data_IF_596877826014
#
_entry.id   IF_596877826014
#
_cell.length_a   1.000
_cell.length_b   1.000
_cell.length_c   1.000
_cell.angle_alpha   90.00
_cell.angle_beta   90.00
_cell.angle_gamma   90.00
#
_symmetry.space_group_name_H-M   'P 1'
#
loop_
_entity.id
_entity.type
_entity.pdbx_description
1 polymer ?
#
# COMPACT_ATOMS: atom_id res chain seq x y z
N UNK A 1 14.74 -21.52 0.77
CA UNK A 1 14.63 -20.04 0.33
C UNK A 1 13.56 -19.44 -0.25
N UNK A 2 14.20 -19.89 -1.81
CA UNK A 2 12.49 -19.04 -2.61
C UNK A 2 11.36 -19.20 -2.20
N UNK A 3 10.42 -20.38 -1.81
CA UNK A 3 9.20 -20.38 -1.04
C UNK A 3 9.04 -19.35 -0.29
N UNK A 4 10.05 -18.94 0.82
CA UNK A 4 10.27 -17.79 2.22
C UNK A 4 9.64 -16.91 1.23
N UNK A 5 10.17 -16.54 0.33
CA UNK A 5 10.37 -15.17 -0.48
C UNK A 5 9.29 -15.32 -1.30
N UNK A 6 8.60 -15.90 -1.66
CA UNK A 6 7.38 -16.15 -2.50
C UNK A 6 6.19 -15.74 -1.04
N UNK A 7 6.18 -16.66 -0.13
CA UNK A 7 5.17 -16.09 1.07
C UNK A 7 5.37 -15.11 1.21
N UNK A 8 6.16 -14.56 1.79
CA UNK A 8 6.27 -12.97 1.86
C UNK A 8 5.79 -12.20 1.21
N UNK A 9 6.31 -12.17 0.13
CA UNK A 9 6.18 -11.01 -1.30
C UNK A 9 4.30 -11.26 -1.14
N UNK A 10 3.74 -12.79 -1.04
CA UNK A 10 2.41 -12.87 -1.05
C UNK A 10 1.47 -12.00 0.23
N UNK A 11 2.26 -12.08 1.04
CA UNK A 11 1.82 -11.32 2.08
C UNK A 11 2.04 -9.60 1.89
N UNK A 12 2.92 -9.21 1.58
CA UNK A 12 3.14 -7.63 1.62
C UNK A 12 3.24 -7.16 0.41
N UNK A 13 3.21 -7.81 -0.94
CA UNK A 13 2.23 -7.19 -2.30
C UNK A 13 0.93 -8.14 -2.55
N UNK A 14 0.79 -8.09 -1.82
CA UNK A 14 -0.82 -9.06 -2.85
C UNK A 14 -1.26 -8.66 -3.87
N UNK A 15 -1.47 -10.22 -4.77
CA UNK A 15 -1.91 -9.53 -6.22
C UNK A 15 -0.52 -9.01 -6.92
N UNK A 16 1.26 -8.78 -6.29
CA UNK A 16 2.07 -8.68 -7.44
C UNK A 16 2.23 -7.03 -7.76
N UNK A 17 1.51 -6.11 -7.25
CA UNK A 17 1.18 -4.61 -7.94
C UNK A 17 2.69 -4.26 -7.26
N UNK A 18 3.72 -4.28 -6.63
CA UNK A 18 4.50 -3.52 -6.26
C UNK A 18 5.24 -4.62 -7.21
N UNK A 19 5.55 -5.78 -7.30
CA UNK A 19 6.08 -6.57 -8.13
C UNK A 19 5.93 -6.28 -9.77
N UNK A 20 4.98 -6.38 -10.16
CA UNK A 20 4.68 -5.76 -11.32
C UNK A 20 5.36 -4.74 -11.98
N UNK A 21 5.34 -3.55 -11.26
CA UNK A 21 6.00 -2.50 -11.24
C UNK A 21 7.30 -2.56 -11.14
N UNK A 22 7.98 -3.42 -10.44
CA UNK A 22 9.46 -3.34 -10.09
C UNK A 22 9.91 -4.37 -11.61
N UNK A 23 9.11 -5.17 -12.30
CA UNK A 23 9.30 -6.02 -13.45
C UNK A 23 9.14 -4.79 -14.66
N UNK A 24 7.69 -3.64 -14.70
CA UNK A 24 7.97 -2.89 -15.40
C UNK A 24 8.79 -1.92 -15.68
N UNK A 25 9.82 -1.75 -14.50
CA UNK A 25 10.53 -0.60 -14.06
C UNK A 25 11.83 -1.21 -14.66
N UNK A 26 12.42 -2.96 -14.86
CA UNK A 26 13.60 -3.34 -14.89
C UNK A 26 13.39 -3.45 -16.82
N UNK A 27 12.09 -3.88 -17.03
CA UNK A 27 11.91 -4.05 -19.09
C UNK A 27 12.38 -2.39 -19.27
N UNK A 28 11.40 -1.76 -18.75
CA UNK A 28 11.96 -0.40 -19.54
C UNK A 28 13.05 0.18 -19.43
N UNK A 29 14.19 0.03 -18.13
CA UNK A 29 15.39 0.26 -18.45
C UNK A 29 16.46 -1.09 -19.61
N UNK A 30 16.00 -1.86 -19.43
CA UNK A 30 16.76 -2.96 -20.57
C UNK A 30 16.46 -1.98 -21.98
N UNK A 31 15.23 -1.58 -22.29
CA UNK A 31 14.72 -0.98 -23.34
C UNK A 31 15.16 0.36 -23.22
N UNK A 32 14.90 1.49 -22.70
CA UNK A 32 15.61 2.27 -22.50
C UNK A 32 17.32 2.58 -22.67
N UNK A 33 17.82 1.90 -21.94
CA UNK A 33 19.48 1.77 -22.19
C UNK A 33 19.72 1.01 -23.33
N UNK A 34 19.64 -0.20 -24.26
CA UNK A 34 19.51 -0.38 -25.72
C UNK A 34 19.08 0.27 -26.81
N UNK A 35 18.13 0.98 -26.57
CA UNK A 35 17.44 1.96 -27.31
C UNK A 35 18.42 3.09 -27.33
N UNK A 36 18.78 4.28 -26.29
CA UNK A 36 19.53 4.70 -25.78
C UNK A 36 21.03 4.81 -26.52
N UNK A 37 21.68 3.72 -25.84
CA UNK A 37 23.04 3.26 -26.27
C UNK A 37 22.99 3.27 -28.21
N UNK A 38 21.43 3.08 -28.86
CA UNK A 38 21.69 2.16 -30.10
C UNK A 38 21.35 4.09 -30.52
N UNK A 39 20.96 4.76 -30.07
CA UNK A 39 20.71 6.09 -30.68
C UNK A 39 21.59 7.12 -30.47
N UNK A 40 22.59 6.41 -29.95
CA UNK A 40 24.04 7.66 -28.97
C UNK A 40 24.58 7.14 -30.41
N UNK A 41 25.14 6.05 -30.78
CA UNK A 41 26.04 5.44 -32.23
C UNK A 41 25.67 5.78 -33.20
N UNK A 42 24.13 5.34 -33.52
CA UNK A 42 23.53 5.85 -34.86
C UNK A 42 23.73 6.88 -35.41
N UNK A 43 23.70 8.11 -34.39
CA UNK A 43 23.70 9.48 -34.60
C UNK A 43 25.09 10.25 -34.33
N UNK A 44 25.90 9.03 -33.93
CA UNK A 44 27.30 9.83 -33.55
C UNK A 44 27.38 10.59 -32.62
N UNK A 45 26.66 10.75 -31.34
CA UNK A 45 26.12 11.92 -30.41
C UNK A 45 27.58 12.47 -29.15
N UNK A 46 28.23 11.28 -29.39
CA UNK A 46 29.63 11.50 -28.66
C UNK A 46 29.07 10.55 -27.12
N UNK A 47 27.78 9.93 -26.81
CA UNK A 47 27.68 10.27 -25.51
C UNK A 47 26.63 8.90 -25.04
N UNK A 48 27.55 7.79 -25.61
CA UNK A 48 26.95 6.78 -25.24
C UNK A 48 26.77 6.00 -23.99
N UNK A 49 27.19 6.38 -22.74
CA UNK A 49 26.98 6.39 -21.75
C UNK A 49 25.88 7.29 -20.74
N UNK A 50 26.24 8.31 -21.13
CA UNK A 50 25.29 9.86 -20.13
C UNK A 50 23.75 9.79 -20.97
N UNK A 51 23.32 9.43 -21.97
CA UNK A 51 22.24 9.66 -23.13
C UNK A 51 21.27 8.12 -22.60
N UNK A 52 21.73 7.26 -22.70
CA UNK A 52 21.18 5.92 -21.94
C UNK A 52 20.94 6.40 -20.41
N UNK A 53 21.37 6.54 -19.95
CA UNK A 53 21.57 6.86 -17.91
C UNK A 53 20.29 8.06 -18.09
N UNK A 54 20.65 9.32 -18.67
CA UNK A 54 19.54 10.28 -18.54
C UNK A 54 17.72 9.53 -19.09
N UNK A 55 17.81 8.81 -19.88
CA UNK A 55 17.21 8.18 -20.52
C UNK A 55 16.08 6.94 -19.17
N UNK A 56 16.98 6.28 -18.77
CA UNK A 56 16.99 5.48 -17.49
C UNK A 56 16.41 6.43 -16.61
N UNK A 57 17.23 7.48 -15.80
CA UNK A 57 16.79 8.18 -14.99
C UNK A 57 14.88 8.99 -15.00
N UNK A 58 15.08 9.20 -16.26
CA UNK A 58 13.93 9.81 -16.08
C UNK A 58 12.38 8.55 -16.11
N UNK A 59 12.53 7.75 -16.35
CA UNK A 59 12.19 6.72 -16.25
C UNK A 59 11.61 5.58 -14.88
N UNK A 60 13.09 5.43 -13.76
CA UNK A 60 12.78 5.72 -12.96
C UNK A 60 12.09 6.30 -12.11
N UNK A 61 12.06 7.84 -12.36
CA UNK A 61 11.65 8.79 -11.67
C UNK A 61 9.94 8.61 -12.04
N UNK A 62 9.79 8.55 -13.16
CA UNK A 62 8.30 8.32 -13.71
C UNK A 62 7.56 7.00 -13.17
N UNK A 63 8.45 5.86 -13.34
CA UNK A 63 7.56 4.34 -12.46
C UNK A 63 7.88 4.55 -11.23
N UNK A 64 8.66 5.02 -10.74
CA UNK A 64 8.89 5.02 -8.72
C UNK A 64 8.07 6.01 -8.27
N UNK A 65 7.63 7.45 -8.78
CA UNK A 65 6.99 8.12 -8.07
C UNK A 65 5.57 8.29 -8.66
N UNK A 66 5.31 7.46 -9.47
CA UNK A 66 3.66 7.53 -10.33
C UNK A 66 3.13 6.91 -9.34
N UNK A 67 2.32 7.22 -8.63
CA UNK A 67 0.82 6.24 -7.78
C UNK A 67 0.07 4.90 -8.75
N UNK A 68 0.46 3.95 -8.10
CA UNK A 68 -0.90 2.33 -8.67
C UNK A 68 -1.77 3.33 -8.42
N UNK A 69 -2.36 3.62 -9.74
CA UNK A 69 -3.84 4.43 -10.04
C UNK A 69 -4.10 3.66 -11.28
N UNK A 70 -5.30 4.60 -11.30
CA UNK A 70 -6.35 4.48 -12.60
C UNK A 70 -5.30 5.02 -13.78
N UNK A 71 -5.53 4.21 -15.25
CA UNK A 71 -4.57 4.33 -16.38
C UNK A 71 -4.89 5.80 -16.37
N UNK A 72 -6.10 6.86 -16.12
CA UNK A 72 -6.05 8.34 -17.03
C UNK A 72 -5.13 8.86 -15.73
N UNK A 73 -5.51 8.64 -14.89
CA UNK A 73 -4.54 9.54 -13.03
C UNK A 73 -3.06 8.82 -13.40
N UNK A 74 -2.77 7.76 -13.85
CA UNK A 74 -1.53 7.55 -13.58
C UNK A 74 -1.01 8.34 -15.29
N UNK A 75 -1.34 8.62 -16.78
CA UNK A 75 -0.95 9.07 -17.50
C UNK A 75 -0.57 10.72 -16.90
N UNK A 76 -1.57 11.00 -16.41
CA UNK A 76 -1.54 12.75 -16.00
C UNK A 76 -0.72 12.89 -14.77
N UNK A 77 -0.26 12.02 -14.29
CA UNK A 77 0.63 12.13 -12.81
C UNK A 77 2.06 12.08 -13.87
N UNK A 78 2.65 10.93 -15.01
CA UNK A 78 3.49 10.64 -15.73
C UNK A 78 3.68 12.09 -16.27
N UNK A 79 2.50 13.07 -16.88
CA UNK A 79 2.51 14.23 -17.08
C UNK A 79 2.73 15.17 -16.68
N UNK A 80 2.61 15.36 -15.50
CA UNK A 80 2.89 16.59 -13.98
C UNK A 80 4.90 16.09 -14.22
N UNK A 81 5.24 14.76 -13.63
CA UNK A 81 6.34 14.27 -13.53
C UNK A 81 7.37 14.64 -14.44
N UNK A 82 6.95 13.94 -15.48
CA UNK A 82 7.73 14.48 -16.60
C UNK A 82 7.75 15.74 -16.70
N UNK A 83 6.72 16.79 -16.81
CA UNK A 83 6.63 17.82 -17.41
C UNK A 83 7.92 18.70 -16.17
N UNK A 84 7.91 18.33 -14.98
CA UNK A 84 8.52 18.80 -13.50
C UNK A 84 10.38 18.52 -14.44
N UNK A 85 10.50 17.05 -14.61
CA UNK A 85 11.79 16.74 -15.28
C UNK A 85 12.35 17.52 -16.28
N UNK A 86 11.51 17.68 -17.35
CA UNK A 86 11.88 18.32 -18.78
C UNK A 86 11.60 20.07 -18.19
N UNK A 87 11.29 20.34 -17.57
CA UNK A 87 11.28 21.81 -17.27
C UNK A 87 12.65 21.87 -16.18
N UNK A 88 12.93 21.26 -15.80
CA UNK A 88 14.36 21.04 -14.60
C UNK A 88 15.57 21.41 -15.43
N UNK A 89 15.11 20.26 -16.99
CA UNK A 89 16.52 20.02 -17.55
C UNK A 89 16.39 21.71 -18.60
N UNK A 90 15.41 21.75 -18.92
CA UNK A 90 15.16 23.17 -19.56
C UNK A 90 15.98 24.25 -18.46
N UNK A 91 15.35 24.33 -17.79
CA UNK A 91 16.52 25.53 -16.65
C UNK A 91 17.83 25.25 -16.67
N UNK A 92 18.23 24.13 -16.20
CA UNK A 92 19.82 23.86 -16.22
C UNK A 92 20.01 24.66 -17.56
N UNK A 93 19.69 23.68 -18.75
CA UNK A 93 20.10 24.50 -20.35
C UNK A 93 20.20 25.54 -20.36
N UNK A 94 19.29 26.97 -19.76
CA UNK A 94 19.44 28.15 -19.75
C UNK A 94 20.26 29.09 -18.66
N UNK A 95 20.28 28.29 -16.87
CA UNK A 95 20.82 29.01 -16.16
C UNK A 95 22.29 28.31 -16.01
N UNK A 96 22.59 27.31 -17.10
CA UNK A 96 24.05 26.66 -17.06
C UNK A 96 25.27 27.66 -17.80
N UNK A 97 26.55 28.28 -17.40
CA UNK A 97 26.99 29.05 -18.20
C UNK A 97 28.23 28.02 -19.20
N UNK A 98 27.37 26.49 -19.72
CA UNK A 98 27.61 25.99 -20.59
C UNK A 98 29.14 25.12 -20.48
N UNK A 99 30.12 25.47 -21.51
CA UNK A 99 31.66 25.42 -21.17
C UNK A 99 32.30 26.33 -20.41
N UNK A 100 31.76 26.68 -19.56
CA UNK A 100 32.39 27.93 -18.62
C UNK A 100 32.73 27.02 -17.58
N UNK A 101 34.15 27.30 -17.07
CA UNK A 101 34.65 26.34 -15.40
C UNK A 101 34.13 26.77 -14.61
N UNK A 102 32.66 27.84 -14.20
CA UNK A 102 31.84 28.33 -13.58
C UNK A 102 31.21 27.35 -13.75
N UNK A 103 30.84 26.43 -13.84
CA UNK A 103 29.31 25.41 -14.87
C UNK A 103 28.92 24.99 -13.47
N UNK A 104 30.12 24.43 -13.19
CA UNK A 104 30.04 23.38 -11.88
C UNK A 104 29.56 23.84 -10.62
N UNK A 105 30.02 24.91 -10.54
CA UNK A 105 29.88 26.13 -9.25
C UNK A 105 28.64 26.84 -9.66
N UNK A 106 27.97 26.82 -10.17
CA UNK A 106 26.46 27.48 -10.64
C UNK A 106 25.27 26.18 -10.30
N UNK A 107 25.73 25.30 -11.19
CA UNK A 107 24.93 24.19 -10.67
C UNK A 107 24.87 23.77 -9.42
N UNK A 108 25.65 23.51 -8.41
CA UNK A 108 26.10 23.50 -7.09
C UNK A 108 24.70 24.25 -6.40
N UNK A 109 25.26 25.57 -6.92
CA UNK A 109 24.56 27.07 -5.98
C UNK A 109 22.94 26.83 -6.02
N UNK A 110 22.33 25.82 -7.82
CA UNK A 110 21.20 26.22 -7.71
C UNK A 110 20.26 25.00 -7.25
N UNK A 111 21.30 24.03 -6.13
CA UNK A 111 20.42 23.30 -5.27
C UNK A 111 20.03 23.91 -4.16
N UNK A 112 20.71 24.93 -3.78
CA UNK A 112 20.04 25.73 -2.42
C UNK A 112 18.27 26.33 -2.84
N UNK A 113 17.76 27.16 -3.75
CA UNK A 113 16.88 27.31 -3.93
C UNK A 113 15.75 26.07 -4.12
N UNK A 114 16.54 25.11 -5.06
CA UNK A 114 15.53 24.18 -5.61
C UNK A 114 15.08 23.07 -4.46
N UNK A 115 16.22 22.71 -3.87
CA UNK A 115 15.72 22.23 -2.37
C UNK A 115 14.61 23.64 -1.14
N UNK A 116 14.43 24.69 -1.55
CA UNK A 116 13.56 25.17 -0.62
C UNK A 116 11.86 24.56 -1.14
N UNK A 117 12.16 24.92 -2.65
CA UNK A 117 10.94 25.08 -3.38
C UNK A 117 10.06 23.48 -2.89
N UNK A 118 11.16 22.63 -3.15
CA UNK A 118 10.90 20.99 -3.28
C UNK A 118 10.25 20.61 -1.70
N UNK A 119 10.80 21.23 -0.56
CA UNK A 119 10.70 20.95 0.59
C UNK A 119 9.11 21.86 0.74
N UNK A 120 8.74 22.83 0.05
CA UNK A 120 7.73 23.92 0.22
C UNK A 120 6.66 23.34 -0.76
N UNK A 121 6.52 22.41 -1.47
CA UNK A 121 5.74 21.60 -1.93
C UNK A 121 5.33 20.61 -1.24
N UNK A 122 5.35 20.05 -0.06
CA UNK A 122 5.05 19.32 0.67
C UNK A 122 4.02 19.83 1.26
N UNK A 123 3.53 21.08 1.27
CA UNK A 123 2.60 21.65 1.38
C UNK A 123 1.39 21.38 0.62
N UNK A 124 0.96 20.45 -0.31
CA UNK A 124 0.07 20.32 -1.30
C UNK A 124 0.01 18.41 -0.95
N UNK A 125 0.59 18.38 -0.27
CA UNK A 125 0.19 16.90 0.53
C UNK A 125 1.33 15.71 -0.53
N UNK A 126 0.79 14.67 -0.33
CA UNK A 126 1.42 13.17 -0.68
C UNK A 126 2.17 13.81 -2.78
N UNK A 127 1.12 14.50 -3.13
CA UNK A 127 1.48 14.70 -4.64
C UNK A 127 2.44 15.88 -4.50
N UNK A 128 2.45 16.76 -3.46
CA UNK A 128 3.82 17.64 -3.66
C UNK A 128 4.90 17.37 -3.14
N UNK A 129 4.89 15.75 -2.18
CA UNK A 129 5.58 15.43 -1.56
C UNK A 129 6.80 14.79 -2.45
N UNK A 130 5.69 13.84 -3.47
CA UNK A 130 6.72 13.66 -4.33
C UNK A 130 7.45 14.16 -5.78
N UNK A 131 6.87 15.07 -6.14
CA UNK A 131 7.24 16.17 -6.83
C UNK A 131 8.23 16.69 -6.67
N UNK A 132 8.55 17.01 -5.45
CA UNK A 132 9.92 17.74 -4.45
C UNK A 132 10.45 16.60 -4.24
N UNK A 133 10.71 15.21 -3.80
CA UNK A 133 11.46 14.72 -4.14
C UNK A 133 12.21 14.29 -5.65
N UNK A 134 11.08 13.95 -6.48
CA UNK A 134 11.48 13.99 -8.28
C UNK A 134 12.69 15.06 -8.16
N UNK A 135 11.93 16.40 -8.06
CA UNK A 135 13.14 17.67 -8.37
C UNK A 135 14.28 17.80 -7.95
N UNK A 136 14.44 16.94 -6.77
CA UNK A 136 15.64 17.12 -5.60
C UNK A 136 16.52 15.98 -6.71
N UNK A 137 16.23 14.79 -6.67
CA UNK A 137 16.77 14.02 -7.71
C UNK A 137 17.28 13.83 -9.09
N UNK A 138 16.35 15.02 -9.48
CA UNK A 138 16.96 15.45 -10.69
C UNK A 138 17.63 16.51 -10.58
N UNK A 139 18.08 17.50 -9.48
CA UNK A 139 18.78 18.59 -9.74
C UNK A 139 20.04 18.22 -9.29
N UNK A 140 20.20 17.49 -8.04
CA UNK A 140 21.22 16.12 -7.91
C UNK A 140 22.19 15.63 -8.93
N UNK A 141 21.35 14.74 -9.78
CA UNK A 141 22.17 14.27 -11.13
C UNK A 141 22.66 15.59 -12.21
N UNK A 142 22.18 16.39 -12.11
CA UNK A 142 22.39 17.52 -12.88
C UNK A 142 23.49 17.98 -12.59
N UNK A 143 23.63 18.18 -10.96
CA UNK A 143 24.44 18.87 -9.82
C UNK A 143 26.20 17.51 -10.31
N UNK A 144 25.60 16.69 -10.30
CA UNK A 144 26.66 15.39 -10.40
C UNK A 144 27.53 15.95 -11.79
N UNK A 145 26.82 15.36 -13.22
CA UNK A 145 27.04 15.53 -14.48
C UNK A 145 27.40 16.97 -14.87
N UNK A 146 26.94 17.67 -14.28
CA UNK A 146 27.93 19.48 -14.68
C UNK A 146 27.38 19.14 -16.40
N UNK A 147 26.56 19.07 -16.78
CA UNK A 147 26.18 18.89 -18.69
C UNK A 147 26.56 19.96 -19.06
N UNK A 148 27.03 20.33 -20.20
CA UNK A 148 27.50 21.58 -20.68
C UNK A 148 25.87 21.44 -21.99
N UNK A 149 25.64 22.83 -22.59
CA UNK A 149 24.46 23.34 -23.05
C UNK A 149 23.90 21.94 -24.03
N UNK A 150 24.72 21.63 -24.68
CA UNK A 150 24.62 20.83 -25.92
C UNK A 150 24.19 19.61 -25.48
N UNK A 151 25.15 19.25 -24.25
CA UNK A 151 24.81 17.68 -23.65
C UNK A 151 23.30 18.14 -23.27
N UNK A 152 23.04 18.82 -22.65
CA UNK A 152 21.61 19.05 -21.81
C UNK A 152 20.72 18.84 -23.08
N UNK A 153 20.81 19.64 -24.07
CA UNK A 153 19.64 19.58 -25.11
C UNK A 153 19.61 18.11 -25.92
N UNK A 154 20.60 16.97 -25.78
CA UNK A 154 20.58 15.75 -26.08
C UNK A 154 20.06 15.44 -24.98
N UNK A 155 20.16 15.71 -23.38
CA UNK A 155 19.50 14.84 -22.13
C UNK A 155 18.43 15.42 -22.14
N UNK A 156 17.74 16.11 -23.14
CA UNK A 156 16.10 16.73 -23.49
C UNK A 156 15.61 15.34 -24.19
N UNK A 157 16.30 14.81 -25.18
CA UNK A 157 15.94 14.30 -26.36
C UNK A 157 15.80 13.00 -25.17
N UNK A 158 16.44 12.32 -24.71
CA UNK A 158 16.72 11.01 -23.72
C UNK A 158 15.92 11.20 -22.57
N UNK A 159 15.37 12.35 -22.38
CA UNK A 159 14.44 11.89 -21.44
C UNK A 159 13.10 12.40 -22.05
N UNK A 160 12.84 12.47 -23.55
CA UNK A 160 11.55 12.39 -24.28
C UNK A 160 11.83 10.66 -24.26
N UNK A 161 12.96 10.23 -24.64
CA UNK A 161 12.93 8.68 -25.78
C UNK A 161 12.23 7.76 -24.13
N UNK A 162 12.87 8.41 -22.84
CA UNK A 162 12.75 7.45 -21.27
C UNK A 162 11.29 7.80 -21.00
N UNK A 163 10.24 8.88 -21.46
CA UNK A 163 8.86 8.99 -21.42
C UNK A 163 8.33 8.58 -21.97
N UNK A 164 8.78 8.05 -23.07
CA UNK A 164 7.83 7.03 -24.24
C UNK A 164 8.19 5.64 -24.15
N UNK A 165 9.06 5.44 -23.85
CA UNK A 165 9.48 3.97 -23.14
C UNK A 165 8.37 3.41 -22.02
N UNK A 166 8.42 4.45 -21.07
CA UNK A 166 7.78 4.50 -19.52
C UNK A 166 6.30 4.26 -19.98
N UNK A 167 5.57 4.80 -20.58
CA UNK A 167 4.42 5.38 -20.79
C UNK A 167 4.02 4.07 -21.79
N UNK A 168 4.55 3.38 -22.95
CA UNK A 168 4.40 1.82 -23.79
C UNK A 168 4.33 1.24 -22.25
N UNK A 169 5.58 1.17 -21.70
CA UNK A 169 5.66 -0.32 -20.62
C UNK A 169 4.66 -0.57 -20.00
N UNK A 170 4.29 0.94 -19.31
CA UNK A 170 3.51 0.60 -18.60
C UNK A 170 1.79 1.43 -18.35
N UNK A 171 1.75 1.47 -19.28
CA UNK A 171 0.35 1.69 -19.68
C UNK A 171 -0.24 0.59 -20.69
N UNK A 172 0.62 -0.10 -21.59
CA UNK A 172 0.18 -1.09 -22.55
C UNK A 172 0.44 -1.96 -22.15
N UNK A 173 0.80 -2.95 -21.18
CA UNK A 173 1.58 -3.96 -20.79
C UNK A 173 0.62 -4.31 -19.46
N UNK A 174 -0.19 -5.00 -19.38
CA UNK A 174 -0.82 -5.90 -18.39
C UNK A 174 -0.31 -5.35 -17.19
N UNK A 175 -1.72 -4.97 -16.19
CA UNK A 175 -1.54 -4.90 -14.99
C UNK A 175 -2.40 -5.16 -13.77
N UNK A 176 -2.16 -5.35 -12.78
CA UNK A 176 -3.49 -6.03 -11.69
C UNK A 176 -3.88 -5.02 -11.15
N UNK A 177 -5.38 -5.25 -10.79
CA UNK A 177 -6.45 -3.69 -10.21
C UNK A 177 -5.85 -4.06 -8.73
N UNK A 178 -5.66 -2.74 -8.09
CA UNK A 178 -5.39 -3.16 -6.65
C UNK A 178 -7.16 -3.09 -6.00
N UNK A 179 -8.04 -2.81 -7.03
CA UNK A 179 -9.40 -2.45 -6.00
C UNK A 179 -9.60 -4.13 -6.01
N UNK A 180 -9.46 -4.51 -7.34
CA UNK A 180 -9.84 -6.41 -7.25
C UNK A 180 -9.32 -6.72 -6.15
N UNK A 181 -7.61 -6.79 -6.33
CA UNK A 181 -7.02 -7.20 -5.19
C UNK A 181 -7.53 -7.17 -3.89
N UNK A 182 -7.70 -6.07 -3.46
CA UNK A 182 -8.32 -5.54 -2.21
C UNK A 182 -9.49 -6.11 -2.16
N UNK A 183 -10.49 -6.43 -3.30
CA UNK A 183 -11.70 -7.60 -2.99
C UNK A 183 -11.12 -8.90 -2.50
N UNK A 184 -10.50 -9.52 -3.34
CA UNK A 184 -10.00 -11.10 -3.47
C UNK A 184 -8.84 -11.17 -2.34
N UNK A 185 -8.24 -10.11 -1.83
CA UNK A 185 -7.72 -10.19 -0.34
C UNK A 185 -8.60 -10.23 0.73
N UNK A 186 -9.78 -9.57 0.98
CA UNK A 186 -10.64 -9.84 2.20
C UNK A 186 -11.80 -11.30 1.44
N UNK A 187 -11.58 -11.25 0.63
CA UNK A 187 -12.73 -12.88 0.34
C UNK A 187 -12.31 -14.14 0.74
N UNK A 188 -10.32 -13.56 0.49
CA UNK A 188 -9.22 -14.90 0.72
C UNK A 188 -9.41 -15.04 2.63
N UNK A 189 -9.58 -13.71 3.47
CA UNK A 189 -9.46 -13.85 4.38
C UNK A 189 -10.66 -13.95 5.02
N UNK A 190 -11.55 -14.12 4.58
CA UNK A 190 -12.86 -15.01 4.76
C UNK A 190 -13.29 -16.48 5.11
N UNK A 191 -12.72 -16.89 3.79
CA UNK A 191 -12.24 -18.01 3.48
C UNK A 191 -11.63 -18.72 4.47
N UNK A 192 -10.07 -18.43 4.82
CA UNK A 192 -9.32 -19.25 5.59
C UNK A 192 -10.22 -18.85 6.85
N UNK A 193 -11.03 -18.22 7.30
CA UNK A 193 -11.56 -18.15 8.73
C UNK A 193 -12.65 -18.62 8.52
N UNK A 194 -13.27 -18.95 7.25
CA UNK A 194 -14.29 -20.34 7.19
C UNK A 194 -13.95 -21.87 7.58
N UNK A 195 -12.29 -22.04 6.71
CA UNK A 195 -11.79 -22.81 7.01
C UNK A 195 -11.45 -23.67 8.42
N UNK A 196 -11.28 -22.30 9.00
CA UNK A 196 -10.86 -22.55 10.74
C UNK A 196 -12.51 -22.72 11.39
N UNK A 197 -13.40 -22.27 11.40
CA UNK A 197 -14.71 -22.30 11.64
C UNK A 197 -14.85 -23.97 11.65
N UNK A 198 -14.35 -24.24 10.36
CA UNK A 198 -15.32 -25.74 9.84
C UNK A 198 -14.13 -26.65 10.99
N UNK A 199 -12.62 -26.85 10.93
CA UNK A 199 -11.86 -27.45 11.81
C UNK A 199 -12.56 -27.37 13.64
N UNK A 200 -12.94 -26.47 13.53
CA UNK A 200 -13.58 -26.25 15.09
C UNK A 200 -15.00 -26.96 14.97
N UNK A 201 -15.30 -27.09 13.97
CA UNK A 201 -16.96 -27.86 13.83
C UNK A 201 -16.53 -29.33 13.77
N UNK A 202 -15.42 -29.99 13.37
CA UNK A 202 -14.65 -31.11 13.31
C UNK A 202 -14.33 -31.21 14.74
N UNK A 203 -14.07 -30.79 15.12
CA UNK A 203 -13.37 -30.81 16.80
C UNK A 203 -14.28 -31.17 18.01
N UNK A 204 -15.38 -30.26 17.91
CA UNK A 204 -16.43 -30.03 18.91
C UNK A 204 -17.28 -31.58 18.35
N UNK A 205 -17.39 -32.06 17.17
CA UNK A 205 -17.65 -33.40 16.99
C UNK A 205 -17.30 -34.69 17.36
N UNK A 206 -15.80 -34.78 17.32
CA UNK A 206 -15.00 -35.92 17.06
C UNK A 206 -14.04 -35.62 18.50
N UNK A 207 -14.56 -34.69 19.43
CA UNK A 207 -14.23 -34.67 20.82
C UNK A 207 -12.72 -34.38 20.89
N UNK A 208 -11.91 -33.75 19.63
CA UNK A 208 -10.68 -33.44 19.85
C UNK A 208 -10.37 -32.22 20.80
N UNK A 209 -9.19 -31.46 20.78
CA UNK A 209 -8.98 -30.43 21.21
C UNK A 209 -8.84 -29.65 20.35
N UNK A 210 -9.55 -28.06 20.85
CA UNK A 210 -9.71 -26.72 19.97
C UNK A 210 -8.97 -26.32 18.88
N UNK A 211 -8.82 -26.34 17.69
CA UNK A 211 -7.70 -25.48 17.07
C UNK A 211 -7.71 -24.61 17.64
N UNK A 212 -6.30 -23.75 17.89
CA UNK A 212 -6.05 -22.60 18.32
C UNK A 212 -5.93 -21.42 16.89
N UNK A 213 -6.39 -20.32 16.64
CA UNK A 213 -6.32 -19.73 15.06
C UNK A 213 -4.81 -19.24 15.42
N UNK A 214 -3.94 -19.44 14.77
CA UNK A 214 -2.20 -19.79 14.32
C UNK A 214 -2.29 -18.04 14.15
N UNK A 215 -1.60 -17.70 15.28
CA UNK A 215 -0.90 -16.29 14.95
C UNK A 215 -0.60 -15.90 13.59
N UNK A 216 -0.06 -16.76 13.00
CA UNK A 216 0.61 -16.78 11.18
C UNK A 216 -1.27 -16.46 10.60
N UNK A 217 -2.16 -17.22 10.83
CA UNK A 217 -3.69 -16.38 10.05
C UNK A 217 -3.75 -15.41 10.76
N UNK A 218 -4.15 -14.89 11.53
CA UNK A 218 -4.48 -13.68 12.29
C UNK A 218 -3.49 -12.30 11.63
N UNK A 219 -2.34 -12.96 11.44
CA UNK A 219 -1.06 -11.66 11.23
C UNK A 219 -1.01 -11.49 9.50
N UNK A 220 -1.23 -12.99 9.25
CA UNK A 220 -1.62 -12.69 7.40
C UNK A 220 -2.68 -11.99 6.88
N UNK A 221 -4.43 -12.16 7.76
CA UNK A 221 -5.14 -11.31 7.45
C UNK A 221 -5.31 -9.88 7.24
N UNK A 222 -4.33 -9.44 8.88
CA UNK A 222 -4.14 -7.85 9.14
C UNK A 222 -3.62 -7.43 7.75
N UNK A 223 -1.90 -8.06 7.67
CA UNK A 223 -0.77 -7.60 7.31
C UNK A 223 -1.27 -7.67 5.47
N UNK A 224 -2.31 -8.24 4.99
CA UNK A 224 -2.49 -8.63 3.57
C UNK A 224 -3.56 -7.27 3.29
N UNK A 225 -4.80 -7.75 3.89
CA UNK A 225 -5.71 -6.43 4.01
C UNK A 225 -5.05 -5.30 4.05
N UNK A 226 -4.68 -4.80 5.19
CA UNK A 226 -3.68 -3.56 5.31
C UNK A 226 -2.67 -3.20 4.14
N UNK A 227 -2.12 -3.90 3.32
CA UNK A 227 -1.22 -3.62 2.09
C UNK A 227 -1.98 -3.77 0.89
N UNK A 228 -2.80 -4.47 0.62
CA UNK A 228 -3.79 -4.78 -0.48
C UNK A 228 -4.63 -2.57 -0.80
N UNK A 229 -5.02 -2.64 1.03
CA UNK A 229 -5.78 -1.26 0.68
C UNK A 229 -4.35 0.44 0.65
N UNK A 230 -3.23 0.13 1.14
CA UNK A 230 -2.98 1.27 0.46
C UNK A 230 -2.36 1.26 -1.02
N UNK A 231 -2.58 0.00 -1.73
CA UNK A 231 -3.20 0.43 -3.39
C UNK A 231 -4.00 0.57 -3.61
N UNK A 232 -5.08 -0.29 -3.40
CA UNK A 232 -6.67 0.45 -3.73
C UNK A 232 -6.73 1.68 -3.42
N UNK A 233 -6.34 2.12 -2.19
CA UNK A 233 -6.91 3.29 -2.08
C UNK A 233 -6.19 4.76 -2.38
N UNK A 234 -5.00 4.40 -3.41
CA UNK A 234 -4.45 5.10 -4.54
C UNK A 234 -4.91 4.79 -5.44
N UNK A 235 -5.36 3.39 -6.14
CA UNK A 235 -6.11 3.68 -7.59
C UNK A 235 -7.57 4.55 -7.34
N UNK A 236 -8.14 4.19 -6.31
CA UNK A 236 -9.92 4.97 -5.85
C UNK A 236 -9.73 5.81 -4.65
N UNK A 237 -9.48 6.91 -4.90
CA UNK A 237 -9.42 7.99 -4.18
C UNK A 237 -10.99 8.29 -3.46
N UNK A 238 -11.60 8.42 -4.43
CA UNK A 238 -13.05 8.71 -3.90
C UNK A 238 -13.59 7.27 -2.76
N UNK A 239 -13.42 5.72 -3.10
CA UNK A 239 -13.62 5.07 -2.44
C UNK A 239 -13.11 4.68 -1.23
N UNK A 240 -11.98 5.76 -1.00
CA UNK A 240 -11.14 5.38 0.41
C UNK A 240 -12.40 5.20 1.59
N UNK A 241 -13.48 5.98 1.84
CA UNK A 241 -14.15 5.63 2.80
C UNK A 241 -14.85 4.00 3.06
N UNK A 242 -14.82 3.84 1.58
CA UNK A 242 -15.88 2.28 1.54
C UNK A 242 -14.49 1.25 1.63
N UNK A 243 -13.47 1.55 1.41
CA UNK A 243 -12.36 0.74 1.77
C UNK A 243 -11.75 0.83 3.26
N UNK A 244 -12.07 1.74 4.02
CA UNK A 244 -11.56 2.19 5.18
C UNK A 244 -12.58 1.39 6.11
N UNK A 245 -13.89 1.44 6.08
CA UNK A 245 -15.08 0.69 6.67
C UNK A 245 -14.90 -0.94 6.27
N UNK A 246 -14.90 -0.95 4.83
CA UNK A 246 -14.47 -3.03 5.01
C UNK A 246 -13.31 -3.20 5.62
N UNK A 247 -11.97 -2.55 5.37
CA UNK A 247 -10.84 -2.77 6.77
C UNK A 247 -11.37 -2.91 8.00
N UNK A 248 -11.99 -2.06 8.61
CA UNK A 248 -12.79 -2.05 9.87
C UNK A 248 -13.78 -3.46 10.32
N UNK A 249 -14.06 -3.72 9.19
CA UNK A 249 -14.95 -5.02 9.36
C UNK A 249 -14.04 -6.47 9.36
N UNK A 250 -13.36 -6.55 8.49
CA UNK A 250 -12.10 -7.27 8.38
C UNK A 250 -11.29 -7.29 9.87
N UNK A 251 -11.03 -6.29 10.62
CA UNK A 251 -10.82 -6.39 11.54
C UNK A 251 -11.26 -6.58 12.79
N UNK A 252 -12.75 -6.42 12.50
CA UNK A 252 -13.37 -7.12 13.58
C UNK A 252 -13.50 -8.35 13.67
N UNK A 253 -13.53 -9.30 12.29
CA UNK A 253 -13.66 -10.45 12.11
C UNK A 253 -12.50 -11.23 12.44
N UNK A 254 -11.43 -10.71 12.67
CA UNK A 254 -10.22 -11.16 13.17
C UNK A 254 -10.24 -10.97 14.87
N UNK A 255 -10.80 -9.88 14.79
CA UNK A 255 -11.20 -9.62 16.78
C UNK A 255 -11.93 -11.28 17.05
N UNK A 256 -13.02 -10.95 16.18
CA UNK A 256 -14.07 -12.14 17.06
C UNK A 256 -13.31 -13.98 16.80
N UNK A 257 -12.85 -13.86 15.80
CA UNK A 257 -12.16 -15.28 15.66
C UNK A 257 -11.06 -15.63 16.78
N UNK A 258 -10.55 -14.51 17.15
CA UNK A 258 -9.75 -14.89 18.59
C UNK A 258 -9.94 -14.62 19.60
N UNK A 259 -11.11 -13.95 19.70
CA UNK A 259 -11.64 -13.93 20.92
C UNK A 259 -12.30 -15.78 21.09
N UNK A 260 -12.99 -16.47 19.84
CA UNK A 260 -13.64 -17.44 19.71
C UNK A 260 -12.36 -18.93 20.03
N UNK A 261 -11.27 -18.36 19.56
CA UNK A 261 -10.04 -19.50 19.98
C UNK A 261 -9.73 -19.41 21.29
N UNK A 262 -9.91 -18.28 22.13
CA UNK A 262 -9.44 -17.79 23.31
C UNK A 262 -10.66 -18.44 24.54
N UNK A 263 -12.58 -18.51 24.13
CA UNK A 263 -13.42 -18.47 24.76
C UNK A 263 -13.76 -20.45 25.20
N UNK A 264 -13.11 -21.34 24.15
CA UNK A 264 -13.25 -22.75 24.87
C UNK A 264 -11.91 -23.32 25.18
N UNK A 265 -11.59 -23.41 26.52
CA UNK A 265 -10.50 -24.04 26.83
C UNK A 265 -10.31 -25.81 26.80
N UNK A 266 -9.21 -26.16 26.20
CA UNK A 266 -9.07 -27.26 25.97
C UNK A 266 -9.23 -28.40 27.27
N UNK A 267 -9.22 -27.80 28.71
CA UNK A 267 -10.18 -28.91 29.39
C UNK A 267 -11.48 -28.76 29.72
N UNK A 268 -12.42 -27.95 28.89
CA UNK A 268 -13.93 -28.11 28.97
C UNK A 268 -14.49 -29.31 27.90
N UNK A 269 -13.47 -30.13 26.94
CA UNK A 269 -13.52 -30.87 26.26
C UNK A 269 -13.16 -32.15 26.28
N UNK A 270 -12.09 -31.82 27.30
CA UNK A 270 -11.71 -33.09 28.02
C UNK A 270 -11.90 -34.13 29.17
N UNK A 271 -12.91 -33.31 30.01
CA UNK A 271 -13.81 -33.52 30.83
C UNK A 271 -15.24 -34.45 30.78
N UNK A 272 -15.19 -34.25 29.33
CA UNK A 272 -16.69 -34.42 29.17
C UNK A 272 -17.00 -35.61 28.24
N UNK A 273 -18.11 -36.55 29.39
CA UNK A 273 -18.09 -37.75 28.67
C UNK A 273 -19.36 -37.79 27.01
N UNK A 274 -19.46 -38.66 26.63
CA UNK A 274 -19.73 -39.32 25.21
C UNK A 274 -20.95 -37.92 25.00
N UNK A 275 -21.66 -37.15 25.53
CA UNK A 275 -22.85 -36.97 24.97
C UNK A 275 -23.56 -35.47 25.74
N UNK A 276 -22.64 -34.80 25.52
CA UNK A 276 -23.11 -33.07 25.98
C UNK A 276 -23.90 -32.74 24.78
N UNK A 277 -25.14 -32.00 25.32
CA UNK A 277 -26.04 -31.53 24.94
C UNK A 277 -26.01 -30.19 24.12
N UNK A 278 -24.74 -29.48 24.23
CA UNK A 278 -24.49 -27.95 23.79
C UNK A 278 -23.11 -28.15 22.77
N UNK A 279 -23.00 -29.51 22.17
CA UNK A 279 -21.45 -29.88 20.89
C UNK A 279 -22.21 -29.51 19.92
N UNK A 280 -23.64 -30.17 19.98
CA UNK A 280 -24.31 -30.07 18.85
C UNK A 280 -24.83 -28.76 17.94
N UNK A 281 -25.17 -27.56 19.13
CA UNK A 281 -25.44 -26.34 18.42
C UNK A 281 -24.35 -25.38 18.62
N UNK A 282 -23.09 -26.34 19.19
CA UNK A 282 -22.16 -25.35 18.74
C UNK A 282 -21.21 -25.64 17.60
N UNK A 283 -21.29 -27.00 17.17
CA UNK A 283 -20.67 -27.18 15.68
C UNK A 283 -21.59 -26.58 15.13
N UNK A 284 -23.07 -26.54 15.22
CA UNK A 284 -23.90 -25.77 14.04
C UNK A 284 -23.47 -24.81 13.79
N UNK A 285 -23.26 -24.02 14.81
CA UNK A 285 -22.73 -22.53 14.78
C UNK A 285 -21.57 -22.23 13.99
N UNK A 286 -20.91 -23.07 13.80
CA UNK A 286 -19.24 -23.31 13.56
C UNK A 286 -19.45 -23.83 12.13
N UNK A 287 -20.05 -24.90 11.41
CA UNK A 287 -20.41 -24.95 10.04
C UNK A 287 -21.34 -24.34 9.52
N UNK A 288 -22.41 -23.54 9.93
CA UNK A 288 -22.82 -22.17 9.26
C UNK A 288 -22.34 -21.19 8.96
N UNK A 289 -21.63 -20.65 9.72
CA UNK A 289 -20.58 -19.27 9.22
C UNK A 289 -19.48 -20.22 8.57
N UNK A 290 -18.82 -21.14 8.65
CA UNK A 290 -17.95 -21.77 7.57
C UNK A 290 -18.67 -22.07 5.91
N UNK A 291 -20.11 -22.81 6.21
CA UNK A 291 -20.36 -22.98 4.65
C UNK A 291 -20.71 -21.39 4.04
N UNK A 292 -20.91 -20.32 4.80
CA UNK A 292 -21.19 -19.40 4.33
C UNK A 292 -19.92 -18.56 3.63
N UNK A 293 -18.65 -18.61 4.74
CA UNK A 293 -18.09 -17.68 4.40
C UNK A 293 -16.65 -18.17 3.06
N UNK A 294 -16.80 -19.66 3.36
CA UNK A 294 -16.15 -20.84 2.23
C UNK A 294 -17.28 -20.64 0.65
N UNK A 295 -18.86 -20.31 0.59
CA UNK A 295 -19.02 -19.93 -0.59
C UNK A 295 -19.14 -18.13 -1.10
N UNK A 296 -18.27 -17.48 0.11
CA UNK A 296 -17.66 -16.34 -0.64
C UNK A 296 -18.92 -15.17 0.24
N UNK A 297 -17.96 -14.13 1.14
CA UNK A 297 -18.45 -13.33 1.61
C UNK A 297 -19.70 -12.24 0.92
N UNK A 298 -19.22 -12.37 -0.51
CA UNK A 298 -20.22 -11.40 -1.18
C UNK A 298 -21.76 -11.76 -1.49
N UNK A 299 -21.99 -13.17 -1.08
CA UNK A 299 -23.20 -13.51 -0.99
C UNK A 299 -23.99 -13.28 0.08
N UNK A 300 -25.38 -12.99 -0.23
CA UNK A 300 -26.25 -12.42 0.99
C UNK A 300 -26.58 -13.93 1.99
N UNK A 301 -26.04 -12.88 2.98
CA UNK A 301 -26.31 -13.64 4.24
C UNK A 301 -27.81 -13.83 4.69
N UNK A 302 -28.91 -14.66 4.12
CA UNK A 302 -30.16 -14.55 4.22
C UNK A 302 -30.14 -15.75 5.81
N UNK A 303 -29.40 -16.71 6.37
CA UNK A 303 -29.74 -17.07 8.16
C UNK A 303 -29.41 -16.33 8.68
N UNK A 304 -29.24 -15.55 8.94
CA UNK A 304 -28.66 -14.56 10.09
C UNK A 304 -30.01 -15.37 11.11
N UNK A 305 -31.53 -15.15 10.51
CA UNK A 305 -32.42 -16.02 11.49
C UNK A 305 -32.03 -17.39 12.38
N UNK A 306 -31.47 -18.23 10.96
CA UNK A 306 -30.89 -19.74 11.23
C UNK A 306 -29.95 -19.72 12.47
N UNK A 307 -29.20 -18.83 12.17
CA UNK A 307 -27.95 -18.30 13.09
C UNK A 307 -28.81 -18.25 14.26
N UNK A 308 -29.63 -17.26 14.62
CA UNK A 308 -30.24 -16.91 15.72
C UNK A 308 -30.73 -17.60 16.26
N UNK A 309 -31.71 -18.72 16.05
CA UNK A 309 -31.77 -19.90 16.41
C UNK A 309 -30.93 -20.96 17.30
N UNK A 310 -30.00 -21.37 16.49
CA UNK A 310 -28.68 -22.21 16.64
C UNK A 310 -28.35 -21.51 18.13
N UNK A 311 -27.99 -20.09 18.07
CA UNK A 311 -27.24 -19.22 19.24
C UNK A 311 -28.29 -19.40 20.55
N UNK A 312 -29.70 -19.57 20.17
CA UNK A 312 -30.43 -19.37 21.45
C UNK A 312 -30.46 -20.75 21.57
N UNK A 313 -30.05 -21.74 21.01
CA UNK A 313 -30.51 -23.04 21.71
C UNK A 313 -29.18 -23.62 22.04
N UNK A 314 -28.14 -22.85 21.70
CA UNK A 314 -26.77 -23.22 22.49
C UNK A 314 -26.74 -22.41 23.68
N UNK A 315 -27.34 -20.81 23.79
CA UNK A 315 -27.37 -20.08 25.57
C UNK A 315 -28.40 -21.71 26.27
N UNK A 316 -29.65 -21.86 25.72
CA UNK A 316 -30.63 -22.70 26.51
C UNK A 316 -29.83 -24.06 26.94
N UNK A 317 -28.68 -24.90 25.97
CA UNK A 317 -28.12 -25.85 26.52
C UNK A 317 -27.13 -25.42 27.73
N UNK A 318 -26.65 -24.30 27.46
CA UNK A 318 -25.68 -23.78 28.68
C UNK A 318 -25.92 -23.41 29.74
N UNK A 319 -27.18 -23.22 29.75
CA UNK A 319 -27.82 -22.58 31.00
C UNK A 319 -28.58 -23.66 31.87
N UNK A 320 -28.28 -25.21 31.27
CA UNK A 320 -28.98 -26.14 32.12
C UNK A 320 -27.90 -26.59 32.93
N UNK A 321 -28.52 -26.88 34.57
CA UNK A 321 -27.90 -27.53 36.02
C UNK A 321 -27.01 -28.30 35.94
N UNK A 322 -26.41 -29.48 34.78
CA UNK A 322 -25.71 -30.06 34.68
C UNK A 322 -23.86 -29.53 34.14
N UNK A 323 -23.78 -28.60 34.28
CA UNK A 323 -22.42 -28.10 33.23
C UNK A 323 -21.73 -27.22 34.71
N UNK A 324 -20.27 -27.07 34.86
CA UNK A 324 -19.39 -26.55 35.76
C UNK A 324 -19.77 -25.23 35.24
N UNK A 325 -19.50 -24.20 36.30
CA UNK A 325 -19.49 -22.56 36.00
C UNK A 325 -18.83 -22.37 35.26
N UNK A 326 -17.33 -22.81 35.22
CA UNK A 326 -16.32 -22.59 34.31
C UNK A 326 -16.28 -22.83 33.11
N UNK A 327 -17.12 -24.20 32.63
CA UNK A 327 -17.66 -24.31 31.45
C UNK A 327 -18.75 -23.66 30.77
N UNK A 328 -19.63 -23.16 31.54
CA UNK A 328 -20.72 -22.48 31.58
C UNK A 328 -20.10 -20.83 30.74
N UNK A 329 -19.25 -20.40 31.67
CA UNK A 329 -18.60 -19.12 31.07
C UNK A 329 -17.91 -19.23 29.77
N UNK A 330 -16.94 -20.62 29.86
CA UNK A 330 -16.54 -20.18 28.19
C UNK A 330 -17.65 -20.63 27.06
N UNK A 331 -18.31 -21.25 27.77
CA UNK A 331 -19.86 -21.74 25.89
C UNK A 331 -20.45 -20.44 25.87
N UNK A 332 -20.61 -19.93 26.87
CA UNK A 332 -21.27 -18.44 26.68
C UNK A 332 -20.29 -17.29 25.97
N UNK A 333 -19.41 -17.55 26.49
CA UNK A 333 -18.42 -16.58 25.30
C UNK A 333 -18.26 -16.82 24.33
N UNK A 334 -18.14 -18.34 23.68
CA UNK A 334 -17.98 -18.72 22.62
C UNK A 334 -19.22 -18.38 21.86
N UNK A 335 -20.74 -18.40 22.39
CA UNK A 335 -21.87 -18.02 21.70
C UNK A 335 -21.81 -17.03 21.14
N UNK A 336 -21.23 -15.30 22.27
CA UNK A 336 -21.28 -14.55 21.82
C UNK A 336 -19.89 -14.14 20.75
N UNK A 337 -18.93 -14.65 20.74
CA UNK A 337 -17.95 -14.85 19.85
C UNK A 337 -18.73 -15.14 18.82
N UNK A 338 -19.34 -16.02 18.61
CA UNK A 338 -19.82 -16.37 17.24
C UNK A 338 -21.69 -15.19 16.92
N UNK A 339 -22.08 -14.79 18.00
CA UNK A 339 -23.04 -13.43 17.64
C UNK A 339 -22.26 -12.45 16.94
N UNK A 340 -20.66 -12.27 17.28
CA UNK A 340 -20.05 -10.67 16.97
C UNK A 340 -19.72 -11.45 15.36
N UNK A 341 -19.25 -12.83 15.49
CA UNK A 341 -18.74 -13.09 13.82
C UNK A 341 -20.42 -12.54 12.74
N UNK A 342 -21.33 -13.58 13.34
CA UNK A 342 -22.72 -13.42 12.12
C UNK A 342 -22.60 -11.80 12.28
N UNK A 343 -22.44 -11.38 12.81
CA UNK A 343 -22.72 -9.52 13.05
C UNK A 343 -22.03 -8.70 11.54
N UNK A 344 -20.23 -9.86 12.23
CA UNK A 344 -19.96 -8.67 11.03
C UNK A 344 -19.44 -9.23 9.60
N UNK A 345 -19.60 -10.68 9.99
CA UNK A 345 -19.59 -11.34 8.24
C UNK A 345 -21.08 -11.18 7.93
N UNK A 346 -22.42 -10.23 8.26
CA UNK A 346 -23.88 -9.86 7.39
C UNK A 346 -23.01 -8.41 7.20
N UNK A 347 -22.91 -7.46 7.80
CA UNK A 347 -22.33 -6.74 7.54
C UNK A 347 -21.60 -6.02 6.47
N UNK A 348 -20.07 -7.38 5.87
CA UNK A 348 -19.03 -7.49 5.23
C UNK A 348 -19.71 -8.07 4.25
N UNK A 349 -21.12 -8.93 4.23
CA UNK A 349 -21.57 -9.00 2.76
C UNK A 349 -22.65 -8.01 2.26
N UNK A 350 -22.98 -7.29 2.79
CA UNK A 350 -23.61 -6.29 2.83
C UNK A 350 -23.14 -4.91 2.46
N UNK A 351 -21.80 -4.89 2.66
CA UNK A 351 -20.42 -3.66 1.92
C UNK A 351 -20.34 -4.27 0.92
N UNK A 352 -20.02 -5.50 0.66
CA UNK A 352 -19.50 -6.27 -0.87
C UNK A 352 -20.08 -6.37 -1.67
N UNK A 353 -21.75 -6.45 -1.55
CA UNK A 353 -22.47 -6.29 -2.56
C UNK A 353 -23.51 -4.71 -3.05
N UNK A 354 -23.18 -3.99 -2.04
CA UNK A 354 -23.10 -2.81 -2.29
C UNK A 354 -22.44 -2.16 -3.21
N UNK A 355 -20.92 -2.07 -2.92
CA UNK A 355 -19.65 -2.10 -3.59
C UNK A 355 -18.94 -0.92 -3.48
N UNK A 356 -18.34 -0.13 -3.65
CA UNK A 356 -17.69 1.16 -4.13
C UNK A 356 -18.62 1.99 -4.38
N UNK A 357 -19.44 1.86 -5.43
CA UNK A 357 -20.51 2.86 -6.07
C UNK A 357 -21.81 2.92 -5.47
N UNK A 358 -22.34 1.96 -4.50
CA UNK A 358 -23.72 1.76 -3.95
C UNK A 358 -23.48 2.00 -2.22
N UNK A 359 -22.45 2.56 -1.75
CA UNK A 359 -21.91 2.88 -0.94
C UNK A 359 -22.63 4.28 -0.43
N UNK A 360 -23.53 4.12 0.53
CA UNK A 360 -24.01 5.68 1.04
C UNK A 360 -23.19 5.99 2.60
N UNK A 361 -22.09 5.86 2.69
CA UNK A 361 -22.23 6.12 4.17
C UNK A 361 -22.12 7.49 4.10
N UNK A 362 -22.13 7.54 5.71
CA UNK A 362 -22.36 9.83 6.33
C UNK A 362 -20.08 9.72 5.20
N UNK A 363 -20.44 10.98 4.89
CA UNK A 363 -19.27 11.50 4.77
C UNK A 363 -18.34 11.54 5.80
N UNK A 364 -16.93 11.14 5.92
CA UNK A 364 -16.29 11.51 7.24
C UNK A 364 -16.45 13.20 7.02
N UNK A 365 -16.60 13.23 8.93
CA UNK A 365 -16.92 14.76 9.55
C UNK A 365 -15.66 15.36 8.88
N UNK A 366 -15.90 16.29 8.18
CA UNK A 366 -14.62 17.52 7.84
C UNK A 366 -13.36 17.36 8.74
N UNK A 367 -12.73 17.64 8.30
CA UNK A 367 -11.51 17.70 9.41
C UNK A 367 -11.79 18.94 10.42
N UNK A 368 -11.78 18.75 11.63
CA UNK A 368 -11.53 20.29 12.15
C UNK A 368 -10.66 21.17 12.04
N UNK A 369 -10.69 22.15 11.72
CA UNK A 369 -10.75 23.81 10.92
C UNK A 369 -9.40 23.36 11.90
N UNK A 370 -8.53 23.55 10.94
CA UNK A 370 -7.01 23.76 11.80
C UNK A 370 -6.60 24.72 12.34
N UNK A 371 -6.13 24.67 13.87
CA UNK A 371 -6.07 26.19 14.99
C UNK A 371 -5.52 27.23 13.90
N UNK A 372 -5.93 28.12 14.06
CA UNK A 372 -4.98 29.84 13.33
C UNK A 372 -4.29 29.29 13.67
N UNK A 373 -2.55 29.49 12.60
CA UNK A 373 -1.65 29.79 12.61
C UNK A 373 -1.37 30.38 13.84
N UNK A 374 -0.56 30.23 14.48
CA UNK A 374 0.30 31.61 15.39
C UNK A 374 0.78 32.36 14.75
N UNK A 375 0.72 34.01 14.72
CA UNK A 375 1.66 34.86 13.79
C UNK A 375 2.88 34.43 13.86
N UNK A 376 3.48 34.72 12.33
CA UNK A 376 4.72 33.78 12.10
C UNK A 376 5.01 32.85 10.73
N UNK A 377 5.89 32.79 10.54
CA UNK A 377 6.59 31.75 9.19
C UNK A 377 5.37 30.57 8.99
N UNK A 378 4.69 29.99 8.81
CA UNK A 378 3.93 28.73 8.39
C UNK A 378 4.92 27.36 8.81
N UNK A 379 4.38 26.54 8.93
CA UNK A 379 5.48 25.02 9.49
C UNK A 379 6.12 24.75 8.31
N UNK A 380 5.66 24.85 6.69
CA UNK A 380 5.95 24.34 5.58
C UNK A 380 7.06 25.61 5.54
N UNK A 381 6.78 27.04 5.48
CA UNK A 381 7.97 28.02 5.62
C UNK A 381 9.49 27.66 6.08
N UNK A 382 9.16 27.56 7.41
CA UNK A 382 10.33 26.96 8.36
C UNK A 382 10.61 25.70 7.52
N UNK A 383 10.10 24.91 7.47
CA UNK A 383 10.96 23.31 7.21
C UNK A 383 11.74 23.79 5.57
N UNK A 384 10.83 24.75 4.60
CA UNK A 384 11.62 24.81 3.69
C UNK A 384 13.22 25.76 4.16
N UNK A 385 12.81 26.84 5.01
CA UNK A 385 13.95 27.77 5.13
C UNK A 385 15.10 26.57 6.13
N UNK A 386 14.74 26.01 6.99
CA UNK A 386 15.85 24.57 7.42
C UNK A 386 16.22 24.50 6.24
N UNK A 387 15.66 23.50 5.34
CA UNK A 387 15.93 22.79 4.03
C UNK A 387 17.17 23.54 3.16
N UNK A 388 16.78 25.08 2.51
CA UNK A 388 17.50 26.04 2.56
C UNK A 388 18.74 26.50 2.95
N UNK A 389 18.58 26.43 4.63
CA UNK A 389 20.25 26.42 5.52
C UNK A 389 20.87 25.42 5.57
N UNK A 390 20.43 24.09 5.35
CA UNK A 390 21.16 22.92 5.62
C UNK A 390 21.95 22.48 3.94
N UNK A 391 21.35 23.02 3.30
CA UNK A 391 21.78 22.53 1.60
C UNK A 391 22.84 23.97 1.47
N UNK A 392 22.71 24.93 1.99
CA UNK A 392 23.78 26.17 1.95
C UNK A 392 24.83 25.60 2.79
N UNK A 393 24.46 24.67 3.93
CA UNK A 393 26.07 24.59 4.57
C UNK A 393 26.71 23.65 4.24
N UNK A 394 25.98 22.65 3.21
CA UNK A 394 26.52 21.17 3.07
C UNK A 394 27.36 22.19 1.80
N UNK A 395 26.40 22.38 1.15
CA UNK A 395 27.26 23.23 -0.46
C UNK A 395 28.37 24.22 -0.04
N UNK A 396 28.38 24.85 0.97
CA UNK A 396 29.67 25.89 1.25
C UNK A 396 31.06 24.61 1.80
N UNK A 397 30.32 23.64 2.48
CA UNK A 397 31.24 22.34 3.29
C UNK A 397 32.00 22.08 1.85
N UNK A 398 31.06 21.43 0.97
CA UNK A 398 31.40 21.12 -0.24
C UNK A 398 32.70 21.79 -1.21
N UNK A 399 32.13 22.83 -1.29
CA UNK A 399 33.24 23.84 -2.08
C UNK A 399 34.67 24.18 -1.16
N UNK A 400 34.50 24.06 0.06
CA UNK A 400 35.63 24.57 0.49
C UNK A 400 36.47 22.79 1.20
N UNK A 401 35.74 22.31 1.41
CA UNK A 401 36.84 20.56 1.61
C UNK A 401 36.52 19.77 0.17
N UNK A 402 36.24 19.91 -0.83
CA UNK A 402 36.14 19.69 -2.03
C UNK A 402 35.62 18.05 -1.61
N UNK A 403 34.38 17.91 -1.12
CA UNK A 403 34.22 17.10 0.14
C UNK A 403 32.92 16.06 -1.42
N UNK A 404 33.24 15.54 -2.54
CA UNK A 404 32.23 15.38 -3.59
C UNK A 404 31.17 14.84 -3.83
N UNK A 405 30.56 14.97 -2.59
CA UNK A 405 28.88 13.85 -2.43
C UNK A 405 28.52 15.19 -1.10
N UNK A 406 29.38 15.97 -0.40
CA UNK A 406 28.66 16.02 0.90
C UNK A 406 27.16 16.46 0.97
N UNK A 407 26.45 17.28 -0.44
CA UNK A 407 25.17 17.24 -0.53
C UNK A 407 24.34 16.09 -0.16
N UNK A 408 24.78 14.74 -0.13
CA UNK A 408 23.56 13.76 -0.32
C UNK A 408 23.22 13.72 1.60
N UNK A 409 24.32 14.15 2.65
CA UNK A 409 23.60 14.31 3.94
C UNK A 409 22.51 15.14 4.25
N UNK A 410 22.27 15.75 2.76
CA UNK A 410 20.73 16.95 3.05
C UNK A 410 19.57 16.00 3.01
N UNK A 411 19.62 14.72 2.00
CA UNK A 411 19.02 14.34 1.48
C UNK A 411 18.52 13.04 2.48
N UNK A 412 19.65 12.70 3.43
CA UNK A 412 18.95 11.73 4.58
C UNK A 412 18.50 12.46 5.91
#
# INVERSE_FOLDING_TARGET
MLERVQHWLSDHDPGGIDSTRALHLAISFIVVIGLGYATAVSFDIGMDILFPMAGAMTTLVLITFTPSANRAIEAVSFLKIFGLTFAMLVAVAVIGPGNHPANALVLKLLLVPLTGVALYLRRYGMEGMRLGIVLIIMATVCAILHPTRIETLWLLMAACQGMVVSCIVRLVLWRPSALLTYATTVEEAGAAIGAYLNLVGVAVRENTPMPVPTEELLDQIRLRVRSALTNASAEAPKARPYLEAVRSRAYRLRVATQLLGEAIPAAVLSTSGDKQAWRVPLAAAADQLARHLENGIAQPFPERARMNDILARLRQTVMSHDLPTGQQLALLRAANAFVRLSLVVSELATLTMAGPKGWRGTPPPPPPPAPPSPPGLSPFAKVALQGVIATAITTSLDLWFALDHAYWATMT
#
